data_IF_815126566200
#
_entry.id   IF_815126566200
#
_cell.length_a   1.000
_cell.length_b   1.000
_cell.length_c   1.000
_cell.angle_alpha   90.00
_cell.angle_beta   90.00
_cell.angle_gamma   90.00
#
_symmetry.space_group_name_H-M   'P 1'
#
loop_
_entity.id
_entity.type
_entity.pdbx_description
1 polymer ?
#
# COMPACT_ATOMS: atom_id res chain seq x y z
N UNK A 1 61.33 61.19 17.45
CA UNK A 1 61.23 60.52 16.27
C UNK A 1 59.92 60.11 15.66
N UNK A 2 58.98 60.22 14.99
CA UNK A 2 58.36 59.41 14.34
C UNK A 2 57.71 60.30 12.99
N UNK A 3 58.48 59.24 12.24
CA UNK A 3 57.77 59.18 10.53
C UNK A 3 56.25 59.11 10.65
N UNK A 4 54.76 59.28 9.64
CA UNK A 4 55.14 60.09 8.48
C UNK A 4 53.98 59.57 7.87
N UNK A 5 53.35 61.00 7.29
CA UNK A 5 52.73 61.56 6.04
C UNK A 5 51.77 60.92 6.07
N UNK A 6 50.30 61.50 6.21
CA UNK A 6 49.32 61.58 4.80
C UNK A 6 49.25 61.13 3.26
N UNK A 7 48.17 60.84 3.02
CA UNK A 7 48.17 60.69 1.48
C UNK A 7 46.86 60.34 1.03
N UNK A 8 46.32 61.28 0.66
CA UNK A 8 44.69 61.02 -0.04
C UNK A 8 44.81 61.41 -1.36
N UNK A 9 44.57 59.94 -2.25
CA UNK A 9 44.98 60.04 -3.52
C UNK A 9 43.73 60.68 -4.52
N UNK A 10 43.76 61.90 -4.82
CA UNK A 10 42.24 62.40 -6.16
C UNK A 10 42.52 61.77 -7.64
N UNK A 11 41.52 61.12 -7.47
CA UNK A 11 40.79 60.56 -8.71
C UNK A 11 39.58 59.14 -8.33
N UNK A 12 38.64 59.56 -8.08
CA UNK A 12 37.39 60.31 -8.85
C UNK A 12 37.71 59.52 -10.17
N UNK A 13 37.12 58.28 -10.64
CA UNK A 13 36.90 57.80 -11.73
C UNK A 13 36.02 56.50 -11.27
N UNK A 14 34.74 57.17 -11.66
CA UNK A 14 33.44 56.21 -12.01
C UNK A 14 32.72 55.82 -11.14
N UNK A 15 31.48 55.98 -10.31
CA UNK A 15 30.28 55.87 -10.32
C UNK A 15 29.76 54.76 -11.14
N UNK A 16 28.44 53.79 -10.27
CA UNK A 16 28.11 52.90 -11.26
C UNK A 16 28.08 51.65 -10.54
N UNK A 17 27.02 51.89 -9.75
CA UNK A 17 26.60 51.01 -9.23
C UNK A 17 25.62 50.68 -7.81
N UNK A 18 24.53 51.54 -8.27
CA UNK A 18 23.13 51.59 -7.24
C UNK A 18 22.74 49.92 -7.14
N UNK A 19 23.43 49.62 -6.32
CA UNK A 19 22.55 47.84 -5.64
C UNK A 19 21.03 47.94 -4.92
N UNK A 20 20.28 48.37 -6.11
CA UNK A 20 18.97 48.00 -5.09
C UNK A 20 18.80 46.77 -4.22
N UNK A 21 19.24 46.42 -3.34
CA UNK A 21 19.05 45.08 -2.04
C UNK A 21 17.40 44.56 -2.13
N UNK A 22 17.10 44.23 -3.45
CA UNK A 22 15.85 43.57 -3.47
C UNK A 22 16.07 42.82 -2.06
N UNK A 23 15.31 42.50 -0.81
CA UNK A 23 15.26 41.82 0.28
C UNK A 23 14.41 40.20 -0.28
N UNK A 24 15.26 39.36 -0.68
CA UNK A 24 14.14 38.67 -1.08
C UNK A 24 14.38 37.36 0.16
N UNK A 25 12.89 38.04 0.55
CA UNK A 25 12.29 36.99 1.93
C UNK A 25 12.07 35.26 1.63
N UNK A 26 12.85 34.40 1.70
CA UNK A 26 13.17 33.29 1.60
C UNK A 26 11.96 32.82 2.60
N UNK A 27 11.11 32.87 2.18
CA UNK A 27 9.95 32.32 2.97
C UNK A 27 10.25 30.69 2.92
N UNK A 28 10.38 30.14 3.73
CA UNK A 28 10.51 28.68 3.76
C UNK A 28 9.33 28.22 3.47
N UNK A 29 9.14 27.56 1.80
CA UNK A 29 8.23 26.22 1.53
C UNK A 29 7.87 25.60 2.38
N UNK A 30 7.18 25.52 3.41
CA UNK A 30 6.28 24.25 4.05
C UNK A 30 6.30 23.52 3.11
N UNK A 31 7.12 22.59 2.76
CA UNK A 31 6.34 21.31 2.02
C UNK A 31 5.26 20.43 3.13
N UNK A 32 4.38 20.61 3.17
CA UNK A 32 3.26 20.13 3.64
C UNK A 32 3.45 18.76 2.73
N UNK A 33 3.78 17.56 3.15
CA UNK A 33 4.28 16.29 2.03
C UNK A 33 2.68 16.09 1.61
N UNK A 34 2.25 16.03 0.85
CA UNK A 34 0.82 15.63 -0.10
C UNK A 34 1.38 13.94 0.36
N UNK A 35 1.07 13.20 0.89
CA UNK A 35 0.92 11.53 1.03
C UNK A 35 -0.26 11.48 -0.71
N UNK A 36 0.59 10.76 -1.55
CA UNK A 36 0.26 10.46 -2.42
C UNK A 36 -0.88 9.60 -2.92
N UNK A 37 -2.16 9.76 -3.58
CA UNK A 37 -3.22 9.17 -3.16
C UNK A 37 -3.16 7.33 -3.33
N UNK A 38 -2.48 7.46 -4.33
CA UNK A 38 -1.67 6.13 -4.71
C UNK A 38 -1.72 4.89 -3.91
N UNK A 39 -0.62 5.79 -2.94
CA UNK A 39 0.23 5.13 -2.16
C UNK A 39 -0.70 4.70 -0.54
N UNK A 40 -1.92 5.32 -0.16
CA UNK A 40 -2.86 5.42 0.86
C UNK A 40 -3.32 3.98 0.87
N UNK A 41 -3.39 3.21 2.04
CA UNK A 41 -4.09 2.03 2.27
C UNK A 41 -5.83 1.85 1.75
N UNK A 42 -5.75 1.10 1.12
CA UNK A 42 -7.21 0.54 0.64
C UNK A 42 -8.06 1.32 1.84
N UNK A 43 -9.35 1.79 1.74
CA UNK A 43 -10.28 2.31 2.44
C UNK A 43 -11.83 1.87 1.87
N UNK A 44 -12.19 1.87 3.00
CA UNK A 44 -13.91 1.58 3.34
C UNK A 44 -14.85 2.10 1.83
N UNK A 45 -15.41 0.63 1.07
CA UNK A 45 -15.73 1.95 -0.02
C UNK A 45 -15.38 1.80 -1.61
N UNK A 46 -13.84 1.29 -1.39
CA UNK A 46 -13.05 1.35 -2.66
C UNK A 46 -13.24 -0.01 -3.10
N UNK A 47 -13.46 -0.02 -4.46
CA UNK A 47 -13.58 -1.15 -5.62
C UNK A 47 -12.32 -2.13 -5.59
N UNK A 48 -12.67 -3.18 -5.82
CA UNK A 48 -11.04 -4.20 -5.80
C UNK A 48 -11.45 -4.40 -7.53
N UNK A 49 -10.04 -4.24 -7.80
CA UNK A 49 -9.53 -4.37 -9.11
C UNK A 49 -8.41 -5.20 -9.85
N UNK A 50 -8.63 -6.16 -10.51
CA UNK A 50 -7.30 -7.26 -10.81
C UNK A 50 -5.98 -6.64 -11.46
N UNK A 51 -4.99 -7.00 -10.91
CA UNK A 51 -3.79 -6.67 -10.63
C UNK A 51 -2.95 -6.49 -11.94
N UNK A 52 -3.24 -7.25 -13.15
CA UNK A 52 -2.68 -7.69 -14.41
C UNK A 52 -3.76 -7.29 -15.14
N UNK A 53 -5.10 -6.90 -14.85
CA UNK A 53 -5.83 -6.01 -15.75
C UNK A 53 -5.87 -4.41 -15.69
N UNK A 54 -5.58 -3.94 -17.18
CA UNK A 54 -5.47 -2.88 -17.72
C UNK A 54 -6.67 -1.80 -17.48
N UNK A 55 -8.13 -2.64 -18.00
CA UNK A 55 -9.46 -2.75 -17.99
C UNK A 55 -9.99 -1.87 -16.89
N UNK A 56 -9.20 -1.53 -15.47
CA UNK A 56 -9.77 -1.02 -14.55
C UNK A 56 -11.62 -1.56 -13.94
N UNK A 57 -11.60 -2.89 -14.13
CA UNK A 57 -12.94 -3.09 -14.04
C UNK A 57 -12.96 -3.99 -12.75
N UNK A 58 -13.96 -3.59 -12.38
CA UNK A 58 -14.36 -3.57 -10.92
C UNK A 58 -14.73 -5.01 -10.78
N UNK A 59 -13.99 -6.07 -10.12
CA UNK A 59 -14.18 -7.61 -9.39
C UNK A 59 -15.37 -7.66 -8.78
N UNK A 60 -16.11 -8.71 -9.74
CA UNK A 60 -17.43 -9.68 -9.06
C UNK A 60 -17.22 -10.60 -8.22
N UNK A 61 -17.53 -11.65 -7.13
CA UNK A 61 -17.15 -13.08 -6.73
C UNK A 61 -16.88 -13.69 -7.71
N UNK A 62 -17.48 -13.94 -9.04
CA UNK A 62 -17.18 -14.99 -10.33
C UNK A 62 -16.24 -14.55 -11.16
N UNK A 63 -15.12 -13.07 -10.57
CA UNK A 63 -14.26 -13.24 -11.06
C UNK A 63 -13.02 -14.24 -10.45
N UNK A 64 -12.93 -14.08 -9.06
CA UNK A 64 -12.09 -15.07 -8.29
C UNK A 64 -12.66 -16.38 -8.25
N UNK A 65 -11.57 -17.69 -8.58
CA UNK A 65 -12.11 -19.06 -9.30
C UNK A 65 -12.03 -19.00 -7.82
N UNK A 66 -13.10 -20.59 -7.73
CA UNK A 66 -13.66 -21.24 -6.46
C UNK A 66 -12.63 -22.24 -6.38
N UNK A 67 -12.24 -22.75 -5.25
CA UNK A 67 -11.09 -23.53 -4.44
C UNK A 67 -10.08 -22.81 -5.40
N UNK A 68 -9.42 -22.26 -5.80
CA UNK A 68 -7.94 -21.93 -6.82
C UNK A 68 -7.27 -21.23 -6.08
N UNK A 69 -6.14 -20.99 -7.01
CA UNK A 69 -5.01 -20.29 -6.72
C UNK A 69 -5.67 -19.19 -6.30
N UNK A 70 -5.13 -18.09 -5.75
CA UNK A 70 -5.31 -16.64 -5.50
C UNK A 70 -5.31 -15.75 -6.84
N UNK A 71 -6.48 -14.86 -6.84
CA UNK A 71 -6.52 -13.11 -7.91
C UNK A 71 -5.40 -12.34 -7.09
N UNK A 72 -5.07 -12.10 -7.44
CA UNK A 72 -3.92 -10.74 -7.29
C UNK A 72 -4.83 -9.51 -7.76
N UNK A 73 -5.07 -8.18 -7.13
CA UNK A 73 -5.50 -7.25 -6.93
C UNK A 73 -5.55 -6.21 -6.36
N UNK A 74 -5.79 -4.55 -6.35
CA UNK A 74 -5.31 -3.83 -6.36
C UNK A 74 -6.97 -2.94 -5.50
N UNK A 75 -6.68 -2.19 -4.25
CA UNK A 75 -8.13 -1.16 -4.15
C UNK A 75 -7.93 -0.48 -4.96
N UNK A 76 -9.38 0.30 -5.45
CA UNK A 76 -9.61 1.14 -6.56
C UNK A 76 -10.65 2.01 -5.93
N UNK A 77 -10.03 3.35 -5.82
CA UNK A 77 -11.19 4.50 -5.49
C UNK A 77 -12.38 4.74 -6.49
N UNK A 78 -13.53 4.74 -6.09
CA UNK A 78 -14.81 4.59 -7.32
C UNK A 78 -14.61 5.97 -7.61
N UNK A 79 -14.26 7.15 -7.47
CA UNK A 79 -14.81 8.81 -7.52
C UNK A 79 -13.66 8.92 -8.77
N UNK A 80 -12.87 8.77 -8.64
CA UNK A 80 -11.71 9.23 -9.05
C UNK A 80 -10.77 8.29 -9.75
N UNK A 81 -11.06 6.76 -10.13
CA UNK A 81 -10.57 5.99 -10.21
C UNK A 81 -9.22 5.81 -9.55
N UNK A 82 -8.54 6.03 -8.94
CA UNK A 82 -6.86 6.00 -8.43
C UNK A 82 -7.16 4.96 -7.85
N UNK A 83 -6.08 4.19 -8.02
CA UNK A 83 -5.72 2.65 -7.70
C UNK A 83 -4.50 2.70 -6.91
N UNK A 84 -5.03 2.31 -5.75
CA UNK A 84 -3.66 2.51 -4.44
C UNK A 84 -2.96 1.43 -5.00
N UNK A 85 -1.80 1.20 -5.67
CA UNK A 85 -0.81 0.75 -6.12
C UNK A 85 0.63 0.68 -5.82
N UNK A 86 0.58 2.53 -5.98
CA UNK A 86 1.98 3.09 -5.52
C UNK A 86 2.97 2.43 -4.34
N UNK A 87 2.01 1.85 -3.43
CA UNK A 87 2.52 1.42 -2.17
C UNK A 87 2.18 -0.39 -2.27
N UNK A 88 3.50 -1.36 -2.46
CA UNK A 88 3.69 -2.70 -2.40
C UNK A 88 2.75 -2.96 -1.51
N UNK A 89 2.60 -2.33 -0.42
CA UNK A 89 1.84 -3.36 0.93
C UNK A 89 0.41 -2.28 0.76
N UNK A 90 -0.02 -2.24 -0.60
CA UNK A 90 -1.64 -2.01 -0.74
C UNK A 90 -2.02 -3.04 -1.58
N UNK A 91 -0.83 -4.42 -2.56
CA UNK A 91 -0.99 -5.76 -2.86
C UNK A 91 -1.94 -6.74 -1.92
N UNK A 92 -2.80 -7.15 -2.46
CA UNK A 92 -4.07 -8.31 -2.37
C UNK A 92 -4.23 -9.28 -2.94
N UNK A 93 -4.32 -10.02 -2.07
CA UNK A 93 -4.67 -11.74 -2.58
C UNK A 93 -6.09 -12.58 -2.46
N UNK A 94 -7.17 -12.40 -3.05
CA UNK A 94 -8.39 -12.77 -3.34
C UNK A 94 -8.31 -14.35 -3.54
N UNK A 95 -9.45 -15.34 -2.53
CA UNK A 95 -9.50 -16.51 -2.81
C UNK A 95 -11.10 -15.98 -2.40
N UNK A 96 -11.62 -17.66 -2.70
CA UNK A 96 -13.02 -17.47 -3.13
C UNK A 96 -12.89 -19.11 -2.74
N UNK A 97 -13.99 -19.84 -1.06
CA UNK A 97 -14.18 -21.07 -0.82
C UNK A 97 -15.99 -20.38 -0.75
N UNK A 98 -16.48 -21.80 -0.60
CA UNK A 98 -17.68 -22.24 -0.14
C UNK A 98 -17.64 -21.62 1.07
N UNK A 99 -18.70 -21.10 1.90
CA UNK A 99 -19.15 -20.14 3.35
C UNK A 99 -18.35 -21.72 3.95
N UNK A 100 -19.15 -22.72 4.27
CA UNK A 100 -19.05 -23.98 4.74
C UNK A 100 -17.70 -24.37 5.15
N UNK A 101 -16.43 -23.65 4.46
CA UNK A 101 -15.34 -23.91 4.70
C UNK A 101 -14.35 -22.89 5.07
N UNK A 102 -15.05 -21.94 5.72
CA UNK A 102 -14.35 -20.69 6.50
C UNK A 102 -14.76 -20.72 7.46
N UNK A 103 -13.99 -20.45 8.42
CA UNK A 103 -13.85 -20.19 9.57
C UNK A 103 -15.05 -19.25 10.36
N UNK A 104 -15.95 -18.78 10.99
CA UNK A 104 -16.75 -17.68 11.48
C UNK A 104 -16.12 -16.54 11.29
N UNK A 105 -14.90 -16.52 11.58
CA UNK A 105 -13.95 -15.00 11.80
C UNK A 105 -14.11 -14.63 10.09
N UNK A 106 -13.42 -15.68 9.43
CA UNK A 106 -13.08 -15.27 8.14
C UNK A 106 -14.36 -15.07 7.50
N UNK A 107 -15.57 -15.80 7.60
CA UNK A 107 -16.93 -15.71 7.37
C UNK A 107 -17.41 -14.26 7.44
N UNK A 108 -17.46 -13.77 8.83
CA UNK A 108 -17.41 -12.17 8.90
C UNK A 108 -16.78 -11.07 7.80
N UNK A 109 -15.55 -11.33 7.02
CA UNK A 109 -15.24 -10.71 6.54
C UNK A 109 -15.21 -10.51 5.27
N UNK A 110 -15.95 -12.06 4.45
CA UNK A 110 -15.97 -12.20 3.07
C UNK A 110 -17.34 -11.81 2.69
N UNK A 111 -17.20 -11.55 1.24
CA UNK A 111 -17.98 -11.20 0.59
C UNK A 111 -18.78 -12.46 -0.71
N UNK A 112 -19.38 -13.01 -0.61
CA UNK A 112 -19.93 -13.75 -1.38
C UNK A 112 -18.78 -15.11 -1.35
N UNK A 113 -18.14 -15.84 -0.29
CA UNK A 113 -17.50 -16.67 0.10
C UNK A 113 -15.87 -16.21 -0.64
N UNK A 114 -15.79 -15.15 -1.13
CA UNK A 114 -14.56 -14.30 -1.41
C UNK A 114 -14.00 -13.54 -0.11
N UNK A 115 -12.44 -13.69 0.34
CA UNK A 115 -12.14 -13.89 1.09
C UNK A 115 -10.60 -12.86 1.01
N UNK A 116 -10.12 -11.82 1.29
CA UNK A 116 -8.98 -10.87 0.92
C UNK A 116 -8.18 -10.51 1.86
N UNK A 117 -6.72 -10.67 2.06
CA UNK A 117 -5.30 -10.54 2.59
C UNK A 117 -4.52 -9.65 1.78
N UNK A 118 -3.54 -9.23 2.94
CA UNK A 118 -2.42 -8.54 2.05
C UNK A 118 -1.56 -9.38 1.47
N UNK A 119 -1.04 -9.04 0.17
CA UNK A 119 0.16 -10.03 -0.11
C UNK A 119 1.13 -9.95 0.63
N UNK A 120 1.56 -9.16 1.17
CA UNK A 120 2.83 -9.43 1.99
C UNK A 120 2.79 -9.81 3.48
N UNK A 121 3.82 -10.75 3.34
CA UNK A 121 4.27 -11.28 4.81
C UNK A 121 4.97 -10.52 5.27
N UNK A 122 3.84 -11.50 6.95
CA UNK A 122 4.20 -10.91 7.83
C UNK A 122 5.72 -11.31 9.00
N UNK A 123 6.44 -11.93 8.43
CA UNK A 123 7.77 -12.20 8.80
C UNK A 123 8.60 -11.31 8.31
N UNK A 124 9.51 -11.35 7.11
CA UNK A 124 10.36 -10.19 6.66
C UNK A 124 9.68 -9.00 5.42
N UNK A 125 8.47 -8.91 5.69
CA UNK A 125 8.15 -8.69 4.42
C UNK A 125 7.94 -8.91 2.77
N UNK A 126 8.24 -9.72 2.76
CA UNK A 126 8.04 -10.86 0.90
C UNK A 126 7.34 -10.57 0.86
N UNK A 127 6.54 -10.45 -0.60
CA UNK A 127 5.26 -10.64 -1.10
C UNK A 127 4.98 -12.45 -1.02
N UNK A 128 3.80 -12.71 -0.66
CA UNK A 128 2.98 -14.43 -0.64
C UNK A 128 2.72 -14.26 -2.05
N UNK A 129 3.30 -15.00 -2.75
CA UNK A 129 3.46 -15.17 -4.32
C UNK A 129 3.13 -16.48 -4.83
N UNK A 130 2.83 -17.30 -3.39
CA UNK A 130 2.56 -18.96 -4.22
C UNK A 130 1.85 -19.58 -3.41
N UNK A 131 1.19 -20.48 -4.16
CA UNK A 131 0.03 -21.45 -3.84
C UNK A 131 -0.02 -23.20 -3.65
N UNK A 132 0.06 -23.43 -2.76
CA UNK A 132 0.48 -24.88 -2.65
C UNK A 132 -1.03 -25.58 -2.59
N UNK A 133 -1.41 -26.19 -4.11
CA UNK A 133 -2.82 -26.52 -4.37
C UNK A 133 -3.34 -27.80 -3.66
N UNK A 134 -2.51 -28.88 -3.29
CA UNK A 134 -2.77 -29.94 -2.42
C UNK A 134 -3.39 -29.49 -1.08
N UNK A 135 -2.50 -28.73 -0.51
CA UNK A 135 -2.97 -28.33 0.88
C UNK A 135 -4.05 -26.84 0.67
N UNK A 136 -3.87 -25.87 -0.52
CA UNK A 136 -5.02 -25.10 -0.42
C UNK A 136 -4.53 -23.92 0.34
N UNK A 137 -3.15 -23.82 0.46
CA UNK A 137 -2.54 -22.83 1.42
C UNK A 137 -1.50 -21.60 0.88
N UNK A 138 -1.65 -20.48 1.16
CA UNK A 138 -0.79 -19.48 0.41
C UNK A 138 0.99 -19.57 0.95
N UNK A 139 1.63 -19.57 0.33
CA UNK A 139 3.12 -19.52 0.64
C UNK A 139 3.82 -18.42 -0.01
N UNK A 140 5.01 -18.02 1.32
CA UNK A 140 6.00 -16.97 1.10
C UNK A 140 7.20 -17.71 0.48
N UNK A 141 7.91 -17.69 -0.32
CA UNK A 141 8.73 -18.04 -0.86
C UNK A 141 10.52 -17.22 -0.42
N UNK A 142 10.16 -16.90 0.30
CA UNK A 142 11.47 -16.18 0.98
C UNK A 142 11.76 -17.44 2.04
N UNK A 143 10.89 -17.69 3.20
CA UNK A 143 11.76 -18.26 4.11
C UNK A 143 10.69 -18.95 4.34
N UNK A 144 9.90 -20.17 3.22
CA UNK A 144 8.47 -20.85 3.43
C UNK A 144 7.53 -20.64 4.39
N UNK A 145 7.03 -19.71 4.85
CA UNK A 145 5.96 -19.50 5.53
C UNK A 145 4.27 -19.74 4.88
N UNK A 146 3.97 -20.53 5.54
CA UNK A 146 2.68 -20.94 5.28
C UNK A 146 1.58 -20.74 5.91
N UNK A 147 0.57 -20.03 5.11
CA UNK A 147 -0.86 -19.43 5.18
C UNK A 147 -2.32 -20.14 4.68
N UNK A 148 -3.02 -20.42 6.16
CA UNK A 148 -4.22 -20.99 5.79
C UNK A 148 -5.49 -20.03 5.48
N UNK A 149 -5.81 -19.57 4.33
CA UNK A 149 -6.76 -18.61 3.83
C UNK A 149 -7.82 -19.19 4.31
N UNK A 150 -8.57 -20.32 4.78
CA UNK A 150 -10.00 -20.44 5.08
C UNK A 150 -9.82 -20.40 6.76
N UNK A 151 -8.83 -19.92 7.60
CA UNK A 151 -8.77 -19.56 8.94
C UNK A 151 -8.17 -18.51 8.51
N UNK A 152 -8.54 -16.86 8.69
CA UNK A 152 -7.89 -16.05 8.49
C UNK A 152 -6.67 -15.55 7.96
N UNK A 153 -6.06 -16.40 7.03
CA UNK A 153 -4.65 -16.44 6.91
C UNK A 153 -4.03 -16.87 7.67
N UNK A 154 -3.88 -17.84 8.85
CA UNK A 154 -3.15 -18.01 10.21
C UNK A 154 -2.05 -19.08 9.79
N UNK A 155 -0.74 -18.47 10.11
CA UNK A 155 0.25 -19.46 9.85
C UNK A 155 -0.02 -20.57 10.43
N UNK A 156 0.23 -21.97 9.30
CA UNK A 156 0.32 -23.03 9.19
C UNK A 156 1.78 -23.70 9.59
N UNK A 157 2.95 -22.90 8.81
CA UNK A 157 3.83 -23.23 8.78
C UNK A 157 5.06 -22.15 8.73
N UNK A 158 6.24 -22.55 9.00
CA UNK A 158 7.34 -21.17 8.76
C UNK A 158 7.52 -19.59 9.60
N UNK A 159 8.62 -18.67 9.75
CA UNK A 159 9.03 -18.16 10.62
C UNK A 159 7.86 -17.03 10.72
N UNK A 160 6.70 -16.69 10.11
CA UNK A 160 5.92 -15.65 10.28
C UNK A 160 5.04 -15.39 11.49
N UNK A 161 5.80 -14.60 12.80
CA UNK A 161 5.17 -14.74 13.88
C UNK A 161 3.87 -14.09 14.00
N UNK A 162 2.63 -14.03 12.85
CA UNK A 162 1.52 -13.72 13.13
C UNK A 162 0.45 -13.87 11.14
N UNK A 163 -0.97 -14.35 11.42
CA UNK A 163 -1.21 -13.97 10.53
C UNK A 163 -1.70 -13.27 9.23
N UNK A 164 -1.79 -13.39 8.10
CA UNK A 164 -1.84 -12.33 7.20
C UNK A 164 -3.06 -11.23 7.36
N UNK A 165 -3.06 -9.95 7.82
CA UNK A 165 -3.99 -9.13 7.75
C UNK A 165 -5.09 -9.14 6.86
N UNK A 166 -6.29 -9.64 7.17
CA UNK A 166 -7.47 -9.54 6.38
C UNK A 166 -7.71 -8.24 6.01
N UNK A 167 -8.70 -8.15 4.76
CA UNK A 167 -9.22 -7.19 4.36
C UNK A 167 -10.60 -7.55 4.20
N UNK A 168 -11.49 -7.05 5.47
CA UNK A 168 -12.93 -7.03 5.26
C UNK A 168 -13.71 -6.22 3.87
N UNK A 169 -14.58 -7.53 3.65
CA UNK A 169 -14.74 -7.13 1.87
C UNK A 169 -16.57 -7.04 2.29
N UNK A 170 -17.55 -6.68 1.41
CA UNK A 170 -18.58 -6.12 1.53
C UNK A 170 -19.37 -6.28 -0.61
N UNK A 171 -20.36 -7.04 -0.65
CA UNK A 171 -21.11 -6.80 -1.94
C UNK A 171 -22.03 -5.31 -2.10
N UNK A 172 -21.38 -4.70 -2.81
CA UNK A 172 -22.66 -3.48 -3.58
C UNK A 172 -22.13 -3.82 -5.21
N UNK A 173 -23.74 -3.61 -5.16
CA UNK A 173 -24.40 -3.74 -7.03
C UNK A 173 -23.47 -5.44 -7.68
N UNK A 174 -23.39 -6.14 -6.43
CA UNK A 174 -22.78 -7.25 -7.42
C UNK A 174 -21.10 -7.54 -7.41
N UNK A 175 -20.45 -6.02 -6.83
CA UNK A 175 -19.25 -5.87 -7.07
C UNK A 175 -18.43 -5.84 -5.88
N UNK A 176 -16.83 -6.79 -5.28
CA UNK A 176 -16.54 -6.31 -4.18
C UNK A 176 -16.06 -5.65 -4.14
N UNK A 177 -16.41 -4.50 -2.85
CA UNK A 177 -16.17 -3.63 -2.09
C UNK A 177 -15.13 -3.86 -1.07
N UNK A 178 -14.32 -2.99 -0.22
CA UNK A 178 -13.81 -2.58 0.73
C UNK A 178 -14.75 -2.25 1.75
N UNK A 179 -15.06 -3.26 3.23
CA UNK A 179 -16.13 -3.28 3.94
C UNK A 179 -15.40 -2.90 4.98
N UNK A 180 -13.73 -2.45 5.24
CA UNK A 180 -13.05 -1.70 6.29
C UNK A 180 -11.53 -1.77 6.57
N UNK A 181 -10.97 -1.35 7.31
CA UNK A 181 -9.62 -1.00 7.17
C UNK A 181 -8.71 -2.81 7.25
N UNK A 182 -7.87 -2.99 7.12
CA UNK A 182 -6.92 -4.16 7.57
C UNK A 182 -7.14 -4.57 8.91
N UNK A 183 -7.26 -5.93 9.58
CA UNK A 183 -7.83 -6.47 11.05
C UNK A 183 -6.28 -6.16 11.34
N UNK A 184 -5.30 -5.86 11.03
CA UNK A 184 -3.65 -5.48 11.54
C UNK A 184 -3.19 -4.48 10.71
N UNK A 185 -1.82 -4.53 11.48
CA UNK A 185 -0.98 -3.66 10.24
C UNK A 185 -0.16 -4.83 9.30
N UNK A 186 -0.06 -3.88 8.49
CA UNK A 186 0.69 -4.75 7.15
C UNK A 186 1.97 -4.29 7.37
N UNK A 187 2.88 -5.57 6.70
CA UNK A 187 3.94 -5.74 6.34
C UNK A 187 4.57 -6.41 7.77
N UNK A 188 5.99 -6.15 7.99
CA UNK A 188 6.63 -7.24 9.37
C UNK A 188 7.11 -6.24 10.37
N UNK A 189 7.26 -6.26 11.49
CA UNK A 189 8.00 -5.62 12.78
C UNK A 189 9.04 -5.96 13.12
N UNK A 190 10.72 -5.52 12.57
CA UNK A 190 11.65 -5.78 13.35
C UNK A 190 11.91 -5.67 14.74
N UNK A 191 11.57 -6.83 15.50
CA UNK A 191 11.72 -7.31 16.53
C UNK A 191 13.39 -7.07 16.89
#
# INVERSE_FOLDING_TARGET
>A
MRRARSGVGRRAVLEGGIGLGLGLCLAPSLVIGQSDAASMLPKEGDLLVKADDSSLRPLTPDDVPLNAAPTSAWAMDPADKTVRRASRLNALLLLRFPPSRLTARSQSRAADGVVAYTAICTHSGCEVSDWIADQETLSCPCHDSLFDPKDDARVVDGPAPRMLPALPLKLVDGKLVVGGPFTSRVGFERI
#
